data_IF_551873086670
#
_entry.id   IF_551873086670
#
_cell.length_a   1.000
_cell.length_b   1.000
_cell.length_c   1.000
_cell.angle_alpha   90.00
_cell.angle_beta   90.00
_cell.angle_gamma   90.00
#
_symmetry.space_group_name_H-M   'P 1'
#
loop_
_entity.id
_entity.type
_entity.pdbx_description
1 polymer ?
#
# COMPACT_ATOMS: atom_id res chain seq x y z
N UNK A 1 3.37 -10.20 -7.13
CA UNK A 1 4.07 -9.27 -6.31
C UNK A 1 4.35 -9.69 -4.85
N UNK A 2 5.90 -9.35 -4.47
CA UNK A 2 5.88 -9.60 -3.02
C UNK A 2 5.70 -8.85 -2.20
N UNK A 3 5.31 -9.11 -0.44
CA UNK A 3 4.77 -8.19 0.27
C UNK A 3 5.99 -6.70 0.43
N UNK A 4 6.97 -7.01 0.16
CA UNK A 4 7.93 -5.74 0.20
C UNK A 4 7.86 -4.89 -0.83
N UNK A 5 7.08 -5.05 -2.10
CA UNK A 5 6.85 -4.29 -2.94
C UNK A 5 5.09 -3.47 -2.96
N UNK A 6 4.53 -4.14 -2.15
CA UNK A 6 3.66 -3.69 -1.82
C UNK A 6 3.51 -2.76 -1.15
N UNK A 7 4.03 -3.26 0.35
CA UNK A 7 3.90 -2.26 1.59
C UNK A 7 4.22 -1.16 1.64
N UNK A 8 5.03 -0.44 0.53
CA UNK A 8 4.94 1.24 0.61
C UNK A 8 3.74 2.02 0.37
N UNK A 9 2.96 1.59 -0.15
CA UNK A 9 2.03 2.35 -1.20
C UNK A 9 0.41 1.67 -0.03
N UNK A 10 0.63 0.07 0.66
CA UNK A 10 -0.16 0.27 1.76
C UNK A 10 -0.62 1.27 2.99
N UNK A 11 0.93 1.50 3.26
CA UNK A 11 1.55 2.21 4.31
C UNK A 11 0.93 3.90 3.73
N UNK A 12 1.33 4.39 2.47
CA UNK A 12 0.88 5.54 1.97
C UNK A 12 -0.11 5.46 2.01
N UNK A 13 -1.18 5.18 1.36
CA UNK A 13 -3.03 5.16 1.45
C UNK A 13 -3.24 4.91 2.34
N UNK A 14 -3.03 4.18 3.48
CA UNK A 14 -3.65 4.15 4.98
C UNK A 14 -3.44 5.28 5.77
N UNK A 15 -1.49 5.87 5.78
CA UNK A 15 -1.91 7.24 6.11
C UNK A 15 -2.30 8.30 5.54
N UNK A 16 -2.65 8.73 4.53
CA UNK A 16 -3.64 9.23 3.51
C UNK A 16 -4.68 9.56 4.38
N UNK A 17 -5.18 8.29 4.50
CA UNK A 17 -7.00 8.30 5.44
C UNK A 17 -7.05 8.26 6.28
N UNK A 18 -5.74 7.92 6.84
CA UNK A 18 -5.81 8.50 8.39
C UNK A 18 -5.64 10.32 8.61
N UNK A 19 -4.87 10.40 8.20
CA UNK A 19 -4.92 12.37 8.09
C UNK A 19 -6.04 12.80 7.38
N UNK A 20 -6.96 11.90 6.86
CA UNK A 20 -8.39 12.63 6.44
C UNK A 20 -9.43 11.72 7.60
N UNK A 21 -9.19 11.50 8.68
CA UNK A 21 -10.27 10.95 9.18
C UNK A 21 -11.07 9.78 8.81
N UNK A 22 -10.77 9.49 7.75
CA UNK A 22 -11.19 8.28 7.03
C UNK A 22 -10.82 6.67 7.28
N UNK A 23 -11.90 5.60 7.36
CA UNK A 23 -11.48 4.60 7.82
C UNK A 23 -11.64 3.44 6.02
N UNK A 24 -10.99 2.72 6.26
CA UNK A 24 -10.48 1.64 4.66
C UNK A 24 -10.84 0.37 5.58
N UNK A 25 -11.40 -0.27 4.29
CA UNK A 25 -11.87 -1.89 4.21
C UNK A 25 -10.54 -2.26 3.06
N UNK A 26 -10.65 -3.61 3.04
CA UNK A 26 -10.01 -4.06 2.30
C UNK A 26 -9.76 -4.07 0.62
N UNK A 27 -11.27 -3.35 0.14
CA UNK A 27 -11.66 -3.64 -0.95
C UNK A 27 -11.40 -1.97 -1.74
N UNK A 28 -11.53 -1.24 -0.23
CA UNK A 28 -11.28 0.43 -1.12
C UNK A 28 -9.81 0.35 -1.01
N UNK A 29 -8.93 -0.22 -0.24
CA UNK A 29 -7.07 -0.50 -0.24
C UNK A 29 -7.14 -1.37 -1.37
N UNK A 30 -7.48 -2.15 -1.93
CA UNK A 30 -7.17 -2.48 -2.88
C UNK A 30 -7.54 -2.10 -4.40
N UNK A 31 -8.30 -1.13 -4.04
CA UNK A 31 -8.91 -0.29 -5.47
C UNK A 31 -8.09 0.51 -5.15
N UNK A 32 -7.52 1.46 -4.77
CA UNK A 32 -7.17 2.51 -4.29
C UNK A 32 -5.64 2.58 -4.74
N UNK A 33 -4.94 1.11 -4.82
CA UNK A 33 -3.32 0.76 -4.62
C UNK A 33 -3.40 0.25 -5.98
N UNK A 34 -4.35 -0.39 -6.62
CA UNK A 34 -4.85 -0.95 -8.34
C UNK A 34 -4.12 -2.66 -7.73
N UNK A 35 -4.09 -2.85 -6.91
CA UNK A 35 -3.42 -4.42 -6.51
C UNK A 35 -4.71 -5.47 -5.80
N UNK A 36 -4.65 -6.84 -6.15
CA UNK A 36 -5.37 -7.65 -6.33
C UNK A 36 -5.43 -7.71 -4.53
N UNK A 37 -7.00 -7.97 -4.41
CA UNK A 37 -7.25 -8.22 -2.64
C UNK A 37 -6.07 -9.05 -2.20
N UNK A 38 -5.88 -10.63 -2.54
CA UNK A 38 -5.52 -11.52 -2.17
C UNK A 38 -4.37 -11.01 -1.33
N UNK A 39 -3.44 -10.05 -2.55
CA UNK A 39 -1.98 -9.91 -2.11
C UNK A 39 -1.71 -8.76 -1.01
N UNK A 40 -2.69 -7.79 -0.87
CA UNK A 40 -3.02 -6.86 -0.45
C UNK A 40 -3.13 -7.57 1.17
N UNK A 41 -4.46 -8.16 1.18
CA UNK A 41 -4.12 -9.39 2.76
C UNK A 41 -3.44 -9.88 3.00
N UNK A 42 -2.31 -10.09 2.40
CA UNK A 42 -0.99 -11.09 2.48
C UNK A 42 -0.40 -9.68 3.11
N UNK A 43 -0.10 -8.88 2.34
CA UNK A 43 0.90 -7.47 3.10
C UNK A 43 0.64 -7.11 3.84
N UNK A 44 -0.64 -6.83 4.28
CA UNK A 44 -1.33 -5.93 5.17
C UNK A 44 -1.20 -7.31 6.89
N UNK A 45 -1.11 -8.43 6.96
CA UNK A 45 -1.24 -9.58 7.74
C UNK A 45 0.32 -9.74 8.11
N UNK A 46 1.51 -9.29 7.06
CA UNK A 46 3.10 -9.08 7.12
C UNK A 46 2.77 -7.78 7.93
N UNK A 47 2.77 -6.81 7.60
CA UNK A 47 2.92 -5.76 7.94
C UNK A 47 2.46 -5.82 9.53
N UNK A 48 1.26 -6.23 10.09
CA UNK A 48 1.02 -6.48 11.38
C UNK A 48 1.54 -7.43 11.96
N UNK A 49 2.20 -8.36 11.76
CA UNK A 49 3.40 -9.37 12.20
C UNK A 49 4.47 -8.33 12.29
N UNK A 50 4.84 -7.31 12.16
CA UNK A 50 6.21 -6.29 12.21
C UNK A 50 5.66 -4.96 12.85
N UNK A 51 3.99 -5.10 13.42
CA UNK A 51 3.85 -3.66 14.75
C UNK A 51 3.37 -2.84 13.70
N UNK A 52 3.34 -2.54 12.23
CA UNK A 52 3.14 -1.37 11.74
C UNK A 52 1.90 -1.13 11.22
N UNK A 53 0.86 -1.83 10.99
CA UNK A 53 -0.44 -2.14 11.17
C UNK A 53 -1.12 -3.18 12.18
N UNK A 54 -2.86 -2.30 12.23
CA UNK A 54 -3.58 -3.57 12.96
C UNK A 54 -4.34 -4.08 11.72
N UNK A 55 -3.90 -5.10 11.91
CA UNK A 55 -4.73 -5.91 10.37
C UNK A 55 -6.65 -5.63 10.91
N UNK A 56 -6.97 -6.20 11.33
CA UNK A 56 -8.30 -5.79 12.14
C UNK A 56 -9.09 -4.39 11.51
N UNK A 57 -8.29 -3.49 11.92
CA UNK A 57 -8.90 -2.22 11.76
C UNK A 57 -8.19 -1.54 10.53
N UNK A 58 -7.68 -1.87 9.91
CA UNK A 58 -6.76 -1.22 8.70
C UNK A 58 -5.91 0.15 9.24
N UNK A 59 -5.65 0.13 10.34
CA UNK A 59 -5.31 2.20 10.77
C UNK A 59 -3.08 1.01 11.18
N UNK A 60 -2.80 2.33 10.71
CA UNK A 60 -1.62 2.11 11.18
C UNK A 60 -1.00 2.23 12.44
N UNK A 61 -0.35 1.73 13.25
CA UNK A 61 0.08 2.40 14.21
C UNK A 61 1.31 3.62 14.73
N UNK A 62 1.88 4.18 15.39
CA UNK A 62 2.49 5.09 15.10
C UNK A 62 3.54 4.85 14.38
N UNK A 63 4.73 3.50 14.92
CA UNK A 63 5.57 3.52 13.93
C UNK A 63 5.12 3.45 12.60
N UNK A 64 4.06 2.88 12.02
CA UNK A 64 3.35 2.89 10.61
C UNK A 64 3.25 3.92 9.88
N UNK A 65 2.70 4.88 10.73
CA UNK A 65 1.81 6.35 10.29
C UNK A 65 3.17 6.87 10.53
N UNK A 66 4.14 7.02 11.28
CA UNK A 66 5.36 7.80 10.70
C UNK A 66 6.35 7.15 9.44
N UNK A 67 6.32 6.34 8.84
CA UNK A 67 6.64 5.43 8.02
C UNK A 67 5.86 6.11 6.61
N UNK A 68 4.39 5.84 6.63
CA UNK A 68 3.52 6.26 5.79
C UNK A 68 3.46 7.48 5.74
N UNK A 69 3.23 8.50 6.47
CA UNK A 69 3.10 9.87 6.39
C UNK A 69 4.76 10.65 5.29
N UNK A 70 6.27 10.03 5.44
CA UNK A 70 6.99 10.43 5.18
C UNK A 70 7.22 10.05 3.50
N UNK A 71 6.04 9.08 2.91
CA UNK A 71 5.76 8.65 2.02
C UNK A 71 4.41 9.69 0.78
N UNK A 72 3.84 10.10 1.72
CA UNK A 72 2.70 11.34 1.37
C UNK A 72 3.78 12.65 0.73
N UNK A 73 4.85 12.50 1.20
CA UNK A 73 5.81 13.69 0.80
C UNK A 73 6.31 13.21 -0.79
N UNK A 74 6.26 11.95 -1.07
CA UNK A 74 6.96 11.21 -2.30
C UNK A 74 6.29 10.68 -2.91
N UNK A 75 6.10 11.21 -4.38
CA UNK A 75 5.83 10.54 -5.42
C UNK A 75 6.17 9.14 -5.65
N UNK A 76 5.22 7.74 -5.07
CA UNK A 76 5.73 6.58 -5.46
C UNK A 76 5.58 6.05 -6.88
N UNK A 77 6.61 5.65 -7.47
CA UNK A 77 6.21 4.83 -9.19
C UNK A 77 5.30 3.74 -9.09
N UNK A 78 4.69 4.03 -10.49
CA UNK A 78 3.41 3.17 -10.81
C UNK A 78 4.10 1.40 -10.02
N UNK A 79 2.89 1.26 -9.49
CA UNK A 79 3.25 -0.42 -8.46
C UNK A 79 3.57 -1.58 -9.83
N UNK A 80 2.35 -0.99 -11.19
CA UNK A 80 2.86 -2.11 -12.05
C UNK A 80 3.78 -0.83 -13.31
N UNK A 81 4.90 -1.58 -13.51
CA UNK A 81 5.43 -0.94 -14.92
C UNK A 81 4.73 -1.56 -16.25
N UNK A 82 4.07 -0.62 -16.99
CA UNK A 82 3.74 -0.94 -18.27
C UNK A 82 4.70 -1.95 -18.61
N UNK A 83 4.43 -3.04 -19.01
CA UNK A 83 5.10 -4.23 -20.14
C UNK A 83 5.28 -3.28 -21.04
N UNK A 84 6.93 -3.27 -21.09
CA UNK A 84 7.34 -2.23 -22.58
C UNK A 84 7.00 -3.94 -23.66
N UNK A 85 6.04 -3.15 -24.33
CA UNK A 85 5.80 -3.46 -25.56
C UNK A 85 7.15 -3.30 -26.87
N UNK A 86 8.40 -4.56 -26.93
CA UNK A 86 9.33 -4.65 -27.79
C UNK A 86 8.40 -3.89 -28.68
N UNK A 87 8.81 -2.78 -29.18
CA UNK A 87 8.77 -2.13 -30.76
C UNK A 87 9.75 -3.05 -31.15
N UNK A 88 9.70 -4.14 -32.07
CA UNK A 88 10.19 -4.47 -33.36
C UNK A 88 10.34 -3.18 -34.14
N UNK A 89 11.61 -2.91 -34.22
CA UNK A 89 12.47 -2.01 -35.35
C UNK A 89 12.13 -3.22 -36.50
N UNK A 90 11.38 -2.09 -37.33
CA UNK A 90 11.62 -3.07 -38.64
C UNK A 90 12.59 -2.59 -39.62
#
# INVERSE_FOLDING_TARGET
MTPKDIAPYILRALAEAQVEGRTMDLEALSLAIKVRRGDVRKTVTALHHEGLVDALRLRLSLAGFAIGSTLLAKELPPIRRPKQVAQKVA
#
